data_IF_646644697357
#
_entry.id   IF_646644697357
#
_cell.length_a   1.000
_cell.length_b   1.000
_cell.length_c   1.000
_cell.angle_alpha   90.00
_cell.angle_beta   90.00
_cell.angle_gamma   90.00
#
_symmetry.space_group_name_H-M   'P 1'
#
loop_
_entity.id
_entity.type
_entity.pdbx_description
1 polymer ?
#
# COMPACT_ATOMS: atom_id res chain seq x y z
N UNK A 1 49.98 24.67 -1.80
CA UNK A 1 50.74 25.50 -1.17
C UNK A 1 48.98 24.84 0.28
N UNK A 2 49.54 24.06 1.57
CA UNK A 2 48.89 24.44 2.62
C UNK A 2 48.74 25.62 3.49
N UNK A 3 48.43 26.92 4.03
CA UNK A 3 48.70 27.78 5.21
C UNK A 3 48.36 27.25 6.37
N UNK A 4 48.96 28.41 6.75
CA UNK A 4 49.13 27.17 8.71
C UNK A 4 47.63 28.02 8.66
N UNK A 5 47.06 27.22 9.92
CA UNK A 5 45.65 27.69 10.48
C UNK A 5 46.35 28.58 11.28
N UNK A 6 47.29 28.99 11.80
CA UNK A 6 47.40 30.22 12.54
C UNK A 6 47.52 31.39 12.14
N UNK A 7 47.27 31.95 11.17
CA UNK A 7 46.65 33.02 10.12
C UNK A 7 45.57 33.64 9.99
N UNK A 8 44.47 32.50 10.71
CA UNK A 8 43.00 33.14 10.68
C UNK A 8 42.62 33.84 11.41
N UNK A 9 42.10 34.88 10.66
CA UNK A 9 41.88 36.42 11.14
C UNK A 9 40.46 36.36 11.44
N UNK A 10 39.28 37.00 11.93
CA UNK A 10 38.03 37.09 11.99
C UNK A 10 37.31 37.77 10.86
N UNK A 11 38.00 38.27 9.92
CA UNK A 11 38.08 38.97 8.67
C UNK A 11 38.13 38.18 7.29
N UNK A 12 38.56 36.78 7.32
CA UNK A 12 38.66 35.94 6.92
C UNK A 12 37.61 35.19 5.98
N UNK A 13 36.72 34.98 5.10
CA UNK A 13 35.04 34.58 4.93
C UNK A 13 35.32 33.08 5.37
N UNK A 14 36.43 32.02 6.00
CA UNK A 14 36.48 30.64 5.97
C UNK A 14 36.17 30.45 7.56
N UNK A 15 36.37 31.58 8.55
CA UNK A 15 36.26 31.61 9.46
C UNK A 15 34.32 31.51 10.70
N UNK A 16 33.46 32.43 9.51
CA UNK A 16 32.23 32.73 10.00
C UNK A 16 32.08 30.91 9.68
N UNK A 17 32.28 30.20 8.46
CA UNK A 17 31.99 28.81 8.23
C UNK A 17 32.01 28.17 9.47
N UNK A 18 33.38 28.11 10.35
CA UNK A 18 33.93 27.30 11.18
C UNK A 18 33.75 27.61 12.07
N UNK A 19 32.79 28.89 12.90
CA UNK A 19 32.06 29.16 13.71
C UNK A 19 30.75 28.98 14.05
N UNK A 20 30.15 28.43 12.47
CA UNK A 20 29.06 27.85 12.60
C UNK A 20 28.92 26.40 13.09
N UNK A 21 29.74 25.29 12.95
CA UNK A 21 30.09 24.20 13.42
C UNK A 21 30.12 24.03 15.09
N UNK A 22 30.36 22.54 15.24
CA UNK A 22 29.50 22.60 16.39
C UNK A 22 30.40 22.13 17.25
N UNK A 23 30.45 23.17 18.18
CA UNK A 23 32.12 23.08 19.82
C UNK A 23 31.95 21.86 20.04
N UNK A 24 33.75 21.35 19.91
CA UNK A 24 33.62 19.95 20.40
C UNK A 24 33.35 20.34 21.90
N UNK A 25 33.28 19.22 22.60
CA UNK A 25 32.83 18.92 24.20
C UNK A 25 32.09 19.92 24.74
N UNK A 26 31.33 20.62 23.98
CA UNK A 26 29.62 20.94 24.78
C UNK A 26 28.53 20.28 24.10
N UNK A 27 27.44 19.21 24.91
CA UNK A 27 26.00 18.73 23.98
C UNK A 27 25.26 20.15 23.86
N UNK A 28 25.27 20.11 22.25
CA UNK A 28 24.39 20.96 21.70
C UNK A 28 23.39 20.29 21.14
N UNK A 29 21.77 20.48 21.31
CA UNK A 29 20.76 20.37 20.85
C UNK A 29 20.78 21.00 19.24
N UNK A 30 20.92 20.40 18.74
CA UNK A 30 20.69 20.94 17.16
C UNK A 30 19.78 20.41 16.71
N UNK A 31 18.23 21.94 16.73
CA UNK A 31 17.21 21.86 16.21
C UNK A 31 17.49 21.85 14.82
N UNK A 32 16.92 20.96 13.57
CA UNK A 32 16.87 21.19 12.60
C UNK A 32 15.65 21.37 12.10
N UNK A 33 14.71 22.22 11.97
CA UNK A 33 14.20 23.38 11.66
C UNK A 33 13.79 22.42 10.52
N UNK A 34 13.07 21.65 10.14
CA UNK A 34 13.10 21.26 8.71
C UNK A 34 11.16 21.59 8.43
N UNK A 35 11.83 22.54 7.48
CA UNK A 35 10.48 23.43 6.32
C UNK A 35 9.84 22.48 5.70
N UNK A 36 9.21 21.92 5.91
CA UNK A 36 8.10 20.88 5.00
C UNK A 36 7.89 21.41 3.91
N UNK A 37 7.97 21.91 3.20
CA UNK A 37 7.48 22.55 1.93
C UNK A 37 6.91 21.89 0.95
N UNK A 38 5.19 21.59 1.66
CA UNK A 38 4.62 21.31 1.03
C UNK A 38 4.25 21.17 -0.53
N UNK A 39 5.13 21.63 -1.37
CA UNK A 39 4.57 21.82 -3.12
C UNK A 39 4.01 20.63 -3.72
N UNK A 40 2.69 20.91 -3.94
CA UNK A 40 1.90 19.83 -4.26
C UNK A 40 1.88 20.05 -5.91
N UNK A 41 2.82 20.60 -6.27
CA UNK A 41 2.52 21.45 -7.55
C UNK A 41 3.59 20.35 -8.74
N UNK A 42 4.20 19.56 -8.22
CA UNK A 42 5.41 18.75 -8.95
C UNK A 42 4.71 17.43 -9.75
N UNK A 43 3.93 17.71 -10.86
CA UNK A 43 3.25 16.79 -11.76
C UNK A 43 4.27 15.66 -12.40
N UNK A 44 3.86 15.04 -11.19
CA UNK A 44 4.41 13.24 -11.17
C UNK A 44 3.97 12.81 -12.49
N UNK A 45 5.39 12.61 -13.89
CA UNK A 45 5.01 12.09 -15.52
C UNK A 45 5.17 10.21 -14.70
N UNK A 46 4.71 9.74 -14.68
CA UNK A 46 4.84 8.15 -14.12
C UNK A 46 4.84 7.58 -15.62
N UNK A 47 6.44 7.09 -16.06
CA UNK A 47 6.35 6.91 -17.26
C UNK A 47 6.84 5.36 -17.53
N UNK A 48 6.53 4.79 -16.33
CA UNK A 48 6.80 3.05 -16.16
C UNK A 48 5.70 2.04 -17.66
N UNK A 49 6.38 1.07 -17.96
CA UNK A 49 5.67 0.74 -18.91
C UNK A 49 4.25 0.05 -17.92
N UNK A 50 3.06 -0.37 -18.69
CA UNK A 50 1.75 -0.86 -17.94
C UNK A 50 1.97 -2.38 -17.53
N UNK A 51 1.78 -3.03 -16.47
CA UNK A 51 2.06 -3.69 -16.07
C UNK A 51 1.50 -5.54 -16.79
N UNK A 52 2.44 -5.99 -17.12
CA UNK A 52 1.92 -7.58 -17.87
C UNK A 52 0.77 -8.02 -17.01
N UNK A 53 -0.15 -8.36 -17.65
CA UNK A 53 -1.29 -9.15 -17.02
C UNK A 53 -2.62 -8.63 -16.86
N UNK A 54 -2.57 -7.39 -16.86
CA UNK A 54 -3.85 -6.29 -16.64
C UNK A 54 -4.92 -6.13 -17.93
N UNK A 55 -3.93 -6.70 -19.41
CA UNK A 55 -5.07 -6.68 -20.40
C UNK A 55 -5.65 -7.91 -21.27
N UNK A 56 -6.22 -7.41 -22.09
CA UNK A 56 -7.11 -8.98 -22.47
C UNK A 56 -6.12 -8.55 -24.06
N UNK A 57 -5.85 -9.51 -24.73
CA UNK A 57 -5.44 -9.98 -26.02
C UNK A 57 -6.24 -8.46 -26.86
N UNK A 58 -7.33 -8.32 -26.87
CA UNK A 58 -7.97 -7.37 -27.50
C UNK A 58 -7.83 -5.92 -27.40
N UNK A 59 -6.79 -5.68 -26.18
CA UNK A 59 -6.07 -4.12 -25.82
C UNK A 59 -7.32 -4.20 -24.80
N UNK A 60 -8.83 -4.25 -24.17
CA UNK A 60 -9.44 -4.15 -23.41
C UNK A 60 -8.35 -4.29 -21.88
N UNK A 61 -8.96 -3.59 -20.66
CA UNK A 61 -8.41 -3.93 -19.44
C UNK A 61 -9.23 -5.10 -19.09
N UNK A 62 -8.73 -5.70 -18.50
CA UNK A 62 -9.43 -7.13 -17.29
C UNK A 62 -10.38 -6.14 -16.92
N UNK A 63 -11.32 -6.64 -16.22
CA UNK A 63 -12.07 -7.00 -15.31
C UNK A 63 -11.84 -7.34 -13.99
N UNK A 64 -11.94 -6.60 -12.57
CA UNK A 64 -11.95 -6.71 -11.08
C UNK A 64 -13.03 -7.47 -11.33
N UNK A 65 -12.98 -9.27 -10.82
CA UNK A 65 -14.04 -10.15 -10.64
C UNK A 65 -14.47 -9.70 -9.03
N UNK A 66 -14.17 -8.97 -8.37
CA UNK A 66 -14.98 -8.66 -6.93
C UNK A 66 -15.96 -7.20 -7.60
N UNK A 67 -15.43 -6.53 -7.77
CA UNK A 67 -15.90 -4.80 -8.28
C UNK A 67 -16.55 -4.28 -9.49
N UNK A 68 -16.48 -5.64 -10.72
CA UNK A 68 -16.45 -5.09 -11.77
C UNK A 68 -15.85 -4.03 -12.75
N UNK A 69 -15.17 -3.52 -11.60
CA UNK A 69 -14.19 -2.62 -12.45
C UNK A 69 -13.01 -2.70 -13.09
N UNK A 70 -12.55 -1.51 -13.56
CA UNK A 70 -11.28 -1.60 -14.50
C UNK A 70 -10.24 -2.02 -13.40
N UNK A 71 -9.54 -2.87 -14.06
CA UNK A 71 -8.02 -3.65 -13.02
C UNK A 71 -7.13 -2.17 -13.44
N UNK A 72 -6.33 -1.95 -11.61
CA UNK A 72 -5.30 -1.05 -11.63
C UNK A 72 -4.23 -1.84 -11.76
N UNK A 73 -4.02 -3.26 -10.57
CA UNK A 73 -3.37 -3.75 -10.00
C UNK A 73 -3.29 -5.44 -9.99
N UNK A 74 -2.29 -6.46 -9.87
CA UNK A 74 -1.90 -7.57 -9.91
C UNK A 74 -1.63 -7.97 -8.97
N UNK A 75 -2.33 -9.16 -7.84
CA UNK A 75 -1.80 -9.77 -6.90
C UNK A 75 -0.60 -11.12 -7.51
N UNK A 76 0.53 -11.00 -6.79
CA UNK A 76 1.50 -12.12 -7.98
C UNK A 76 0.92 -13.49 -7.07
N UNK A 77 0.29 -13.49 -5.78
CA UNK A 77 0.37 -14.45 -5.27
C UNK A 77 -0.88 -15.72 -5.27
N UNK A 78 -1.63 -14.32 -5.64
CA UNK A 78 -3.06 -15.35 -5.94
C UNK A 78 -3.41 -15.35 -7.36
N UNK A 79 -2.95 -14.40 -8.37
CA UNK A 79 -2.89 -14.58 -9.52
C UNK A 79 -3.65 -13.52 -10.10
N UNK A 80 -4.21 -12.57 -9.16
CA UNK A 80 -6.08 -11.86 -9.36
C UNK A 80 -5.47 -10.76 -9.48
N UNK A 81 -6.31 -9.71 -10.71
CA UNK A 81 -6.20 -8.50 -10.75
C UNK A 81 -7.01 -7.57 -10.36
N UNK A 82 -7.11 -6.78 -9.38
CA UNK A 82 -7.87 -5.65 -8.58
C UNK A 82 -7.87 -4.43 -9.08
N UNK A 83 -9.07 -3.81 -8.59
CA UNK A 83 -9.20 -2.59 -8.88
C UNK A 83 -8.65 -1.69 -7.97
N UNK A 84 -8.41 -1.58 -6.27
CA UNK A 84 -8.27 -0.82 -5.44
C UNK A 84 -7.95 -1.03 -4.27
N UNK A 85 -7.60 -0.79 -3.33
CA UNK A 85 -6.62 -1.44 -2.22
C UNK A 85 -7.65 -1.66 -0.96
N UNK A 86 -8.79 -1.24 -1.26
CA UNK A 86 -10.01 -2.00 -0.66
C UNK A 86 -10.41 -3.58 -1.34
N UNK A 87 -10.47 -3.67 -2.18
CA UNK A 87 -10.42 -5.09 -3.37
C UNK A 87 -9.50 -6.10 -2.46
N UNK A 88 -8.52 -5.53 -2.43
CA UNK A 88 -7.03 -5.88 -2.15
C UNK A 88 -6.91 -6.41 -0.61
N UNK A 89 -7.56 -5.63 0.59
CA UNK A 89 -7.65 -5.89 2.12
C UNK A 89 -8.58 -7.20 1.98
N UNK A 90 -10.07 -7.28 1.17
CA UNK A 90 -10.83 -8.19 0.98
C UNK A 90 -10.28 -9.52 0.61
N UNK A 91 -9.49 -9.10 -0.78
CA UNK A 91 -8.73 -10.33 -1.18
C UNK A 91 -7.65 -11.53 0.05
N UNK A 92 -6.95 -10.34 0.79
CA UNK A 92 -6.48 -10.95 1.92
C UNK A 92 -7.22 -11.46 3.37
N UNK A 93 -8.43 -10.85 3.41
CA UNK A 93 -8.91 -11.54 4.62
C UNK A 93 -9.29 -13.37 3.92
N UNK A 94 -9.93 -12.95 2.58
CA UNK A 94 -10.63 -14.46 1.99
C UNK A 94 -9.24 -15.92 2.11
N UNK A 95 -8.23 -15.05 1.60
CA UNK A 95 -6.69 -16.16 1.77
C UNK A 95 -6.76 -16.35 2.92
N UNK A 96 -6.29 -16.07 4.17
CA UNK A 96 -6.74 -15.71 5.45
C UNK A 96 -7.88 -16.66 6.52
N UNK A 97 -8.82 -16.99 5.44
CA UNK A 97 -10.02 -18.12 6.16
C UNK A 97 -10.89 -17.33 6.74
N UNK A 98 -10.92 -16.08 7.30
CA UNK A 98 -11.76 -14.75 7.82
C UNK A 98 -13.40 -15.12 6.60
N UNK A 99 -13.37 -15.20 5.72
CA UNK A 99 -14.61 -15.30 5.17
C UNK A 99 -14.21 -17.07 4.64
N UNK A 100 -15.08 -18.04 5.36
CA UNK A 100 -15.68 -19.18 4.72
C UNK A 100 -16.30 -19.19 3.22
N UNK A 101 -15.40 -19.63 2.29
CA UNK A 101 -15.95 -20.03 0.76
C UNK A 101 -15.78 -21.52 0.92
N UNK A 102 -17.52 -21.56 0.14
CA UNK A 102 -17.49 -23.38 0.15
C UNK A 102 -17.85 -23.20 -1.48
N UNK A 103 -16.91 -24.55 -1.69
CA UNK A 103 -17.05 -25.12 -2.77
C UNK A 103 -18.06 -26.19 -2.99
N UNK A 104 -19.33 -26.52 -3.38
CA UNK A 104 -20.08 -27.98 -3.77
C UNK A 104 -19.36 -28.05 -5.29
N UNK A 105 -18.67 -28.87 -5.59
CA UNK A 105 -18.23 -29.59 -7.07
C UNK A 105 -19.50 -30.52 -7.32
N UNK A 106 -19.15 -31.35 -8.38
CA UNK A 106 -19.37 -31.84 -9.32
C UNK A 106 -20.61 -33.40 -8.51
N UNK A 107 -19.54 -33.62 -7.63
CA UNK A 107 -19.80 -35.02 -7.25
C UNK A 107 -20.80 -34.50 -5.74
N UNK A 108 -21.26 -33.48 -5.91
CA UNK A 108 -22.28 -33.15 -4.51
C UNK A 108 -23.71 -32.59 -5.40
N UNK A 109 -23.52 -32.53 -6.63
CA UNK A 109 -24.37 -31.70 -7.55
C UNK A 109 -24.61 -31.73 -8.73
N UNK A 110 -25.69 -32.07 -9.63
CA UNK A 110 -26.13 -32.67 -10.96
C UNK A 110 -25.70 -31.19 -11.99
N UNK A 111 -25.08 -29.83 -11.45
CA UNK A 111 -25.76 -28.55 -12.34
C UNK A 111 -24.31 -28.34 -12.36
N UNK A 112 -23.46 -28.74 -11.61
CA UNK A 112 -21.76 -28.43 -11.85
C UNK A 112 -21.35 -27.53 -10.59
N UNK A 113 -20.36 -27.27 -10.16
CA UNK A 113 -19.61 -26.36 -9.59
C UNK A 113 -20.06 -24.99 -8.87
N UNK A 114 -20.58 -24.85 -7.75
CA UNK A 114 -21.58 -23.71 -7.13
C UNK A 114 -20.76 -23.81 -5.82
N UNK A 115 -20.57 -22.34 -5.86
CA UNK A 115 -19.98 -21.85 -4.96
C UNK A 115 -20.85 -20.74 -4.38
N UNK A 116 -20.49 -20.89 -2.64
CA UNK A 116 -21.45 -20.66 -1.72
C UNK A 116 -20.90 -18.98 -0.54
N UNK A 117 -21.05 -18.07 -0.84
CA UNK A 117 -20.31 -17.32 0.16
C UNK A 117 -21.69 -16.82 1.45
N UNK A 118 -20.75 -17.26 2.23
CA UNK A 118 -21.42 -16.66 3.76
C UNK A 118 -21.82 -15.83 4.80
N UNK A 119 -20.55 -14.74 4.17
CA UNK A 119 -20.39 -13.82 5.39
C UNK A 119 -18.65 -13.94 5.98
N UNK A 120 -18.58 -12.83 5.97
CA UNK A 120 -17.50 -12.68 6.86
C UNK A 120 -17.64 -13.10 8.89
N UNK A 121 -16.98 -14.05 9.57
CA UNK A 121 -16.94 -14.71 10.41
C UNK A 121 -16.18 -14.06 11.20
N UNK A 122 -15.38 -12.92 11.47
CA UNK A 122 -15.02 -11.54 11.89
C UNK A 122 -15.84 -11.22 12.97
N UNK A 123 -17.31 -11.66 13.54
CA UNK A 123 -18.37 -10.88 14.61
C UNK A 123 -18.44 -9.62 14.02
N UNK A 124 -18.10 -8.86 13.14
CA UNK A 124 -18.48 -7.84 12.64
C UNK A 124 -19.63 -7.93 12.25
N UNK A 125 -20.24 -8.95 11.20
CA UNK A 125 -21.66 -8.74 10.78
C UNK A 125 -22.79 -9.31 11.95
N UNK A 126 -23.85 -8.77 12.10
CA UNK A 126 -24.46 -9.10 12.83
C UNK A 126 -25.85 -10.12 11.75
N UNK A 127 -26.67 -11.33 12.37
CA UNK A 127 -27.46 -11.70 11.80
C UNK A 127 -28.48 -11.52 11.69
N UNK A 128 -29.27 -11.28 10.55
CA UNK A 128 -30.97 -10.50 10.22
C UNK A 128 -31.88 -10.94 11.06
N UNK A 129 -32.40 -9.75 11.21
CA UNK A 129 -33.66 -9.97 12.22
C UNK A 129 -34.17 -11.33 11.91
N UNK A 130 -34.78 -12.10 13.13
CA UNK A 130 -35.13 -13.13 13.34
C UNK A 130 -34.13 -14.75 13.16
N UNK A 131 -33.05 -14.35 12.67
CA UNK A 131 -32.23 -15.57 12.77
C UNK A 131 -31.45 -16.08 14.16
N UNK A 132 -31.83 -17.63 14.59
CA UNK A 132 -32.13 -17.98 16.05
C UNK A 132 -30.48 -17.79 16.49
N UNK A 133 -30.40 -17.87 17.72
CA UNK A 133 -28.99 -17.83 18.42
C UNK A 133 -28.24 -19.10 18.20
N UNK A 134 -26.51 -18.94 17.75
CA UNK A 134 -26.22 -19.93 17.38
C UNK A 134 -26.11 -20.58 16.04
N UNK A 135 -26.64 -19.58 14.74
CA UNK A 135 -26.18 -19.91 13.67
C UNK A 135 -25.11 -18.89 13.24
N UNK A 136 -23.85 -19.07 12.68
CA UNK A 136 -22.48 -18.49 12.15
C UNK A 136 -23.67 -17.36 11.18
N UNK A 137 -23.39 -16.07 11.61
CA UNK A 137 -23.08 -14.99 10.55
C UNK A 137 -21.84 -14.53 9.91
#
# INVERSE_FOLDING_TARGET
>A
MFTPVTDLTPENPMFEDLNRLPKLGIRQEIIEEVVEEDTNDAAITLNTEAPLGLYLPNGNKKLCLITGTEVKYFDPSLGVPYSDVETFKFLKSMEQGTIPWYTLDGTYNDTGSTEIYLGSRDGSSRSARGVPEGFDG
#
